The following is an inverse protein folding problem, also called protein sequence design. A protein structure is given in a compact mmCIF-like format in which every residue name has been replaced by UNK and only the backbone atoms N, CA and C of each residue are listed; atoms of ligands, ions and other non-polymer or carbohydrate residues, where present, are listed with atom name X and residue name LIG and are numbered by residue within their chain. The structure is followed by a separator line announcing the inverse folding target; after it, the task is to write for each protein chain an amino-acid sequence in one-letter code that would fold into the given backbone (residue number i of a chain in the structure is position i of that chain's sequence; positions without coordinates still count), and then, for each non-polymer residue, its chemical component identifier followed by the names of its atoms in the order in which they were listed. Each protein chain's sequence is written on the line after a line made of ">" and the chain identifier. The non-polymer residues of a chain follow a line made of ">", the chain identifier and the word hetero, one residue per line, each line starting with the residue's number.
data_IF_649863217374
#
_entry.id   IF_649863217374
#
_cell.length_a   1.000
_cell.length_b   1.000
_cell.length_c   1.000
_cell.angle_alpha   90.00
_cell.angle_beta   90.00
_cell.angle_gamma   90.00
#
_symmetry.space_group_name_H-M   'P 1'
#
loop_
_entity.id
_entity.type
_entity.pdbx_description
1 polymer ?
#
# COMPACT_ATOMS: atom_id res chain seq x y z
N UNK A 1 53.21 13.70 -53.37
CA UNK A 1 52.41 13.91 -52.08
C UNK A 1 51.19 13.22 -52.21
N UNK A 2 50.40 12.52 -51.95
CA UNK A 2 49.63 12.41 -51.74
C UNK A 2 48.79 12.83 -50.32
N UNK A 3 47.34 13.94 -50.81
CA UNK A 3 47.05 14.88 -49.53
C UNK A 3 45.54 13.35 -49.06
N UNK A 4 46.07 13.71 -47.49
CA UNK A 4 45.34 12.90 -46.39
C UNK A 4 44.44 13.46 -46.92
N UNK A 5 42.76 12.85 -47.36
CA UNK A 5 41.95 12.33 -46.81
C UNK A 5 41.38 12.19 -45.81
N UNK A 6 40.79 13.29 -44.82
CA UNK A 6 40.40 13.39 -43.70
C UNK A 6 39.07 12.27 -43.37
N UNK A 7 39.14 10.96 -43.26
CA UNK A 7 37.94 10.48 -42.97
C UNK A 7 36.76 10.78 -42.21
N UNK A 8 36.16 11.64 -42.37
CA UNK A 8 34.94 12.07 -41.37
C UNK A 8 33.88 11.42 -41.18
N UNK A 9 33.98 10.67 -40.36
CA UNK A 9 33.01 9.43 -40.02
C UNK A 9 32.04 10.09 -39.62
N UNK A 10 30.54 10.53 -40.34
CA UNK A 10 29.61 11.23 -40.07
C UNK A 10 28.65 10.29 -39.28
N UNK A 11 28.66 10.04 -37.99
CA UNK A 11 27.47 9.33 -37.59
C UNK A 11 25.84 9.78 -37.32
N UNK A 12 26.13 9.90 -38.81
CA UNK A 12 24.36 10.66 -39.20
C UNK A 12 23.22 9.32 -38.90
N UNK A 13 23.45 8.79 -38.01
CA UNK A 13 22.03 8.20 -36.93
C UNK A 13 20.84 8.96 -37.55
N UNK A 14 20.29 8.17 -38.20
CA UNK A 14 18.30 9.00 -38.39
C UNK A 14 18.01 9.55 -37.22
N UNK A 15 17.38 10.88 -37.43
CA UNK A 15 17.05 11.41 -36.00
C UNK A 15 15.90 10.92 -35.20
N UNK A 16 15.10 9.89 -35.79
CA UNK A 16 14.73 8.50 -34.75
C UNK A 16 15.73 7.83 -33.98
N UNK A 17 16.69 7.25 -34.38
CA UNK A 17 17.77 6.55 -33.28
C UNK A 17 18.46 7.19 -32.49
N UNK A 18 18.77 8.70 -32.37
CA UNK A 18 19.70 9.33 -31.30
C UNK A 18 18.19 9.58 -30.57
N UNK A 19 16.91 9.86 -30.90
CA UNK A 19 15.80 10.28 -30.03
C UNK A 19 15.42 9.13 -28.59
N UNK A 20 15.28 7.94 -29.43
CA UNK A 20 15.29 7.04 -28.81
C UNK A 20 16.66 6.58 -28.05
N UNK A 21 17.73 6.89 -28.65
CA UNK A 21 18.80 6.37 -27.74
C UNK A 21 18.91 7.21 -26.66
N UNK A 22 18.98 8.34 -26.89
CA UNK A 22 18.55 9.39 -26.14
C UNK A 22 17.15 9.36 -24.64
N UNK A 23 16.37 9.16 -25.22
CA UNK A 23 15.38 8.46 -24.59
C UNK A 23 15.00 7.11 -23.62
N UNK A 24 15.94 5.92 -24.31
CA UNK A 24 16.58 5.35 -23.68
C UNK A 24 17.57 5.11 -22.60
N UNK A 25 18.64 6.16 -22.55
CA UNK A 25 19.68 6.86 -21.64
C UNK A 25 19.13 7.51 -20.65
N UNK A 26 18.12 8.37 -21.15
CA UNK A 26 17.10 8.87 -19.39
C UNK A 26 16.61 8.02 -18.95
N UNK A 27 15.61 6.92 -19.13
CA UNK A 27 14.87 6.14 -18.76
C UNK A 27 15.98 5.46 -17.82
N UNK A 28 17.27 4.50 -18.16
CA UNK A 28 18.12 4.03 -17.62
C UNK A 28 18.12 4.79 -16.47
N UNK A 29 18.79 6.08 -16.80
CA UNK A 29 19.28 6.74 -15.42
C UNK A 29 18.02 7.19 -14.67
N UNK A 30 16.99 7.65 -14.72
CA UNK A 30 16.09 7.35 -14.18
C UNK A 30 15.61 6.07 -13.40
N UNK A 31 15.72 5.11 -13.58
CA UNK A 31 15.36 3.59 -13.12
C UNK A 31 16.93 3.47 -12.01
N UNK A 32 18.05 3.26 -12.87
CA UNK A 32 19.22 3.68 -11.95
C UNK A 32 19.08 4.45 -10.39
N UNK A 33 18.60 6.12 -11.05
CA UNK A 33 18.34 6.82 -9.73
C UNK A 33 17.78 6.48 -8.71
N UNK A 34 16.51 5.56 -9.04
CA UNK A 34 15.48 5.34 -8.17
C UNK A 34 15.91 4.12 -7.38
N UNK A 35 16.74 2.85 -8.54
CA UNK A 35 17.02 1.60 -7.31
C UNK A 35 18.07 2.08 -6.35
N UNK A 36 19.24 3.08 -6.68
CA UNK A 36 19.80 3.71 -6.04
C UNK A 36 19.01 4.51 -4.58
N UNK A 37 18.22 5.40 -4.98
CA UNK A 37 17.49 6.02 -4.18
C UNK A 37 16.53 4.57 -3.19
N UNK A 38 15.99 3.92 -3.66
CA UNK A 38 15.44 2.65 -2.69
C UNK A 38 16.38 2.02 -2.22
N UNK A 39 17.29 1.44 -2.77
CA UNK A 39 18.39 1.04 -2.18
C UNK A 39 18.88 1.76 -0.57
N UNK A 40 18.91 2.56 -0.57
CA UNK A 40 19.82 3.79 0.69
C UNK A 40 18.36 4.07 1.56
N UNK A 41 17.32 4.20 0.91
CA UNK A 41 15.83 4.06 1.60
C UNK A 41 16.07 2.69 2.75
N UNK A 42 16.32 1.95 1.88
CA UNK A 42 16.05 0.48 2.42
C UNK A 42 17.25 0.25 3.67
N UNK A 43 18.36 1.16 3.43
CA UNK A 43 19.49 0.97 4.33
C UNK A 43 18.95 1.41 5.96
N UNK A 44 18.25 2.35 5.73
CA UNK A 44 17.50 3.67 7.01
C UNK A 44 16.16 3.00 6.87
N UNK A 45 15.77 1.75 6.53
CA UNK A 45 14.25 1.44 6.94
C UNK A 45 13.44 1.34 8.17
N UNK A 46 14.52 1.05 9.59
CA UNK A 46 13.80 1.33 10.47
C UNK A 46 13.09 2.42 11.10
N UNK A 47 14.04 3.70 10.09
CA UNK A 47 13.97 5.50 10.59
C UNK A 47 12.30 5.48 9.42
N UNK A 48 12.92 4.98 7.99
CA UNK A 48 11.88 5.62 7.17
C UNK A 48 10.37 4.83 7.18
N UNK A 49 10.54 3.93 7.60
CA UNK A 49 8.96 2.89 7.29
C UNK A 49 8.06 3.58 8.86
N UNK A 50 8.51 3.36 10.19
CA UNK A 50 7.61 4.66 11.41
C UNK A 50 7.27 6.26 10.57
N UNK A 51 8.27 6.39 9.71
CA UNK A 51 7.90 8.15 9.35
C UNK A 51 6.91 8.36 8.26
N UNK A 52 7.18 7.68 6.75
CA UNK A 52 6.04 7.04 6.83
C UNK A 52 4.93 6.76 7.24
N UNK A 53 4.65 5.58 7.87
CA UNK A 53 3.34 5.35 8.53
C UNK A 53 2.92 6.47 9.26
N UNK A 54 3.72 7.22 10.33
CA UNK A 54 3.53 8.44 10.62
C UNK A 54 2.71 9.64 9.97
N UNK A 55 3.07 9.84 8.45
CA UNK A 55 2.50 10.36 7.50
C UNK A 55 1.56 10.16 7.16
N UNK A 56 1.08 9.13 6.89
CA UNK A 56 -0.23 8.59 6.46
C UNK A 56 -1.12 8.61 7.55
N UNK A 57 -0.69 8.06 8.80
CA UNK A 57 -1.76 8.14 10.26
C UNK A 57 -1.97 9.87 10.15
N UNK A 58 -0.96 10.74 10.32
CA UNK A 58 -1.56 11.98 10.07
C UNK A 58 -2.29 12.50 9.26
N UNK A 59 -1.78 12.13 7.75
CA UNK A 59 -3.19 12.34 6.92
C UNK A 59 -4.29 11.80 6.82
N UNK A 60 -4.81 10.78 7.78
CA UNK A 60 -5.63 10.45 8.29
C UNK A 60 -6.33 10.79 9.00
N UNK A 61 -6.07 11.09 10.36
CA UNK A 61 -6.18 11.66 11.41
C UNK A 61 -5.79 13.41 11.91
N UNK A 62 -5.29 14.12 11.22
CA UNK A 62 -5.25 15.29 11.47
C UNK A 62 -6.24 16.43 11.39
N UNK A 63 -7.42 15.50 10.54
CA UNK A 63 -9.03 16.13 10.90
C UNK A 63 -9.60 15.99 12.21
N UNK A 64 -9.28 14.97 12.77
CA UNK A 64 -9.98 14.53 13.36
C UNK A 64 -9.26 15.32 15.13
N UNK A 65 -8.04 15.44 15.09
CA UNK A 65 -7.42 16.55 15.85
C UNK A 65 -7.94 17.65 15.71
N UNK A 66 -8.06 18.38 14.28
CA UNK A 66 -8.50 19.30 14.30
C UNK A 66 -9.93 19.61 14.54
N UNK A 67 -10.79 18.92 14.72
CA UNK A 67 -12.56 18.98 14.80
C UNK A 67 -12.95 18.90 16.68
N UNK A 68 -11.13 18.14 17.48
CA UNK A 68 -11.49 17.94 18.58
C UNK A 68 -10.48 19.64 18.78
N UNK A 69 -9.23 20.16 18.29
CA UNK A 69 -9.38 21.76 18.80
C UNK A 69 -10.98 22.61 18.47
N UNK A 70 -11.88 22.96 17.62
CA UNK A 70 -12.61 23.45 17.46
C UNK A 70 -14.08 23.00 18.88
N UNK A 71 -13.57 21.99 19.42
CA UNK A 71 -14.37 21.39 20.63
C UNK A 71 -13.56 22.30 21.90
N UNK A 72 -12.84 23.01 21.90
CA UNK A 72 -11.68 23.31 22.53
C UNK A 72 -10.51 23.01 23.23
N UNK A 73 -10.32 21.32 22.71
CA UNK A 73 -9.34 20.85 23.24
C UNK A 73 -7.90 21.36 22.73
N UNK A 74 -6.73 21.62 23.57
CA UNK A 74 -5.43 21.97 22.80
C UNK A 74 -5.05 20.85 21.60
N UNK A 75 -4.56 21.58 20.75
CA UNK A 75 -3.44 20.78 19.87
C UNK A 75 -3.08 19.60 20.12
N UNK A 76 -2.29 19.39 20.93
CA UNK A 76 -1.24 18.62 21.69
C UNK A 76 -2.49 17.78 22.66
N UNK A 77 -2.97 18.07 23.27
CA UNK A 77 -4.22 16.99 24.03
C UNK A 77 -5.13 16.51 22.90
N UNK A 78 -5.33 16.76 21.99
CA UNK A 78 -6.50 16.16 20.95
C UNK A 78 -5.39 15.38 20.00
N UNK A 79 -4.20 15.33 19.78
CA UNK A 79 -3.30 14.38 19.31
C UNK A 79 -3.04 13.49 20.35
N UNK A 80 -2.80 13.54 21.45
CA UNK A 80 -2.72 12.65 22.75
C UNK A 80 -3.92 11.48 22.84
N UNK A 81 -4.90 12.06 22.64
CA UNK A 81 -6.42 11.85 22.79
C UNK A 81 -6.42 10.50 21.40
N UNK A 82 -6.41 10.74 20.42
CA UNK A 82 -6.28 10.36 18.98
C UNK A 82 -4.86 9.06 19.19
N UNK A 83 -3.93 9.47 19.44
CA UNK A 83 -2.37 8.60 19.51
C UNK A 83 -3.33 7.72 20.67
N UNK A 84 -3.58 7.85 21.59
CA UNK A 84 -4.19 6.84 22.75
C UNK A 84 -5.52 5.74 22.29
N UNK A 85 -6.16 6.54 21.59
CA UNK A 85 -6.86 5.92 20.62
C UNK A 85 -6.65 4.81 20.03
N UNK A 86 -5.68 5.43 18.84
CA UNK A 86 -5.16 4.33 17.95
C UNK A 86 -4.08 3.18 18.58
N UNK A 87 -3.49 3.66 20.23
CA UNK A 87 -3.19 2.62 20.33
C UNK A 87 -3.97 1.72 21.29
N UNK A 88 -5.30 1.64 21.82
CA UNK A 88 -6.63 0.94 22.14
C UNK A 88 -7.06 0.04 21.20
N UNK A 89 -6.90 0.56 19.50
CA UNK A 89 -7.32 -0.16 18.83
C UNK A 89 -6.13 -0.76 18.21
N UNK A 90 -5.24 -0.61 18.40
CA UNK A 90 -4.30 -1.38 17.67
C UNK A 90 -3.70 -2.64 18.69
N UNK A 91 -3.77 -2.12 19.91
CA UNK A 91 -3.71 -3.47 21.14
C UNK A 91 -4.25 -4.34 21.42
N UNK A 92 -5.82 -3.65 21.11
CA UNK A 92 -6.99 -4.31 20.90
C UNK A 92 -7.49 -5.71 19.71
N UNK A 93 -6.93 -4.65 18.62
CA UNK A 93 -6.98 -5.38 17.41
C UNK A 93 -5.81 -6.50 17.41
N UNK A 94 -4.90 -6.33 17.96
CA UNK A 94 -3.24 -7.55 18.46
C UNK A 94 -4.18 -8.42 18.93
N UNK A 95 -4.59 -8.01 20.34
CA UNK A 95 -5.07 -9.11 21.29
C UNK A 95 -6.50 -10.13 20.87
N UNK A 96 -7.12 -9.57 20.03
CA UNK A 96 -8.36 -10.12 19.43
C UNK A 96 -7.78 -10.82 17.93
N UNK A 97 -6.52 -10.60 17.54
CA UNK A 97 -5.90 -11.81 16.41
C UNK A 97 -5.22 -12.71 17.62
N UNK A 98 -4.23 -12.56 18.28
CA UNK A 98 -3.60 -13.25 19.28
C UNK A 98 -4.72 -14.10 20.03
N UNK A 99 -5.60 -13.94 20.83
CA UNK A 99 -6.36 -14.85 21.49
C UNK A 99 -7.15 -15.57 19.94
N UNK A 100 -7.60 -15.30 18.99
CA UNK A 100 -8.56 -16.02 17.69
C UNK A 100 -7.88 -16.51 17.42
N UNK A 101 -6.34 -16.52 16.61
CA UNK A 101 -5.85 -17.21 16.05
C UNK A 101 -4.66 -18.44 16.72
N UNK A 102 -4.14 -17.77 17.78
CA UNK A 102 -2.72 -18.38 18.56
C UNK A 102 -3.54 -19.16 19.51
N UNK A 103 -4.54 -19.04 19.95
CA UNK A 103 -5.52 -19.83 21.35
C UNK A 103 -6.36 -21.22 20.00
N UNK A 104 -6.49 -20.53 19.35
CA UNK A 104 -6.66 -22.34 18.04
C UNK A 104 -5.58 -22.66 16.89
N UNK A 105 -4.45 -22.02 17.35
CA UNK A 105 -3.71 -23.18 16.46
C UNK A 105 -3.28 -24.24 16.49
N UNK A 106 -3.64 -25.60 17.41
CA UNK A 106 -3.61 -26.40 16.90
C UNK A 106 -4.96 -26.74 16.24
N UNK A 107 -6.10 -26.12 16.39
CA UNK A 107 -7.40 -26.93 15.82
C UNK A 107 -7.31 -26.17 14.08
N UNK A 108 -6.23 -24.96 14.34
CA UNK A 108 -6.17 -24.79 12.50
C UNK A 108 -5.03 -25.92 11.72
N UNK A 109 -4.40 -26.27 12.75
CA UNK A 109 -3.49 -27.13 11.94
C UNK A 109 -4.11 -28.82 11.92
N UNK A 110 -5.14 -28.73 12.72
CA UNK A 110 -6.18 -29.72 12.07
C UNK A 110 -6.07 -29.82 10.92
N UNK A 111 -6.98 -28.92 10.53
CA UNK A 111 -8.61 -28.60 9.74
C UNK A 111 -7.44 -28.38 8.16
N UNK A 112 -6.26 -27.59 8.24
CA UNK A 112 -5.68 -27.41 7.16
C UNK A 112 -4.79 -28.87 6.78
N UNK A 113 -4.41 -29.75 7.69
CA UNK A 113 -3.93 -30.90 7.12
C UNK A 113 -5.26 -31.71 6.41
N UNK A 114 -6.39 -31.80 7.33
CA UNK A 114 -7.59 -32.78 6.87
C UNK A 114 -7.61 -32.13 5.16
N UNK A 115 -7.67 -31.27 5.10
CA UNK A 115 -7.89 -29.91 3.82
C UNK A 115 -7.38 -30.54 3.09
N UNK A 116 -5.88 -30.56 3.36
CA UNK A 116 -4.80 -30.84 2.32
C UNK A 116 -4.77 -32.59 1.78
N UNK A 117 -5.22 -33.47 3.64
CA UNK A 117 -5.72 -34.80 2.74
C UNK A 117 -6.38 -35.02 1.83
N UNK A 118 -7.61 -34.13 2.09
CA UNK A 118 -8.52 -34.26 0.56
C UNK A 118 -8.46 -33.90 -0.51
N UNK A 119 -7.62 -33.07 -0.62
CA UNK A 119 -7.10 -32.38 -2.08
C UNK A 119 -5.90 -33.88 -2.18
N UNK A 120 -5.31 -34.38 -1.90
CA UNK A 120 -4.35 -34.81 -2.13
C UNK A 120 -5.19 -36.35 -2.30
N UNK A 121 -6.24 -36.78 -1.71
CA UNK A 121 -6.89 -38.37 -1.96
C UNK A 121 -7.51 -37.94 -3.07
N UNK A 122 -8.00 -36.66 -3.70
CA UNK A 122 -9.25 -36.95 -4.62
C UNK A 122 -7.99 -36.46 -5.96
N UNK A 123 -6.69 -35.75 -5.90
CA UNK A 123 -6.07 -35.63 -7.18
C UNK A 123 -5.36 -37.45 -7.31
N UNK A 124 -5.35 -37.85 -6.61
CA UNK A 124 -4.67 -39.21 -6.45
C UNK A 124 -6.03 -40.69 -7.01
N UNK A 125 -7.45 -39.99 -6.37
CA UNK A 125 -8.37 -40.79 -7.34
C UNK A 125 -8.79 -40.44 -8.81
N UNK A 126 -8.55 -39.39 -9.70
CA UNK A 126 -8.37 -38.88 -10.45
C UNK A 126 -7.48 -39.85 -11.43
N UNK A 127 -6.36 -40.53 -10.93
CA UNK A 127 -5.34 -40.47 -11.97
C UNK A 127 -4.15 -39.16 -12.13
N UNK A 128 -4.43 -38.10 -11.29
CA UNK A 128 -3.83 -37.51 -11.30
C UNK A 128 -2.59 -37.65 -10.38
N UNK A 129 -1.51 -38.68 -11.16
CA UNK A 129 -0.22 -39.17 -9.66
C UNK A 129 0.52 -37.45 -9.51
N UNK A 130 0.06 -36.99 -8.30
CA UNK A 130 0.89 -35.74 -7.39
C UNK A 130 2.43 -36.42 -7.36
N UNK A 131 2.97 -36.62 -9.11
CA UNK A 131 4.26 -37.21 -9.10
C UNK A 131 4.38 -38.25 -7.71
N UNK A 132 4.88 -39.45 -8.27
CA UNK A 132 5.94 -40.18 -7.50
C UNK A 132 7.15 -39.80 -7.44
N UNK A 133 6.99 -38.82 -7.12
CA UNK A 133 8.53 -37.83 -6.01
C UNK A 133 7.84 -37.22 -4.75
N UNK A 134 8.41 -37.48 -3.57
CA UNK A 134 8.21 -37.32 -2.40
C UNK A 134 7.90 -35.43 -2.30
N UNK A 135 8.77 -35.01 -3.31
CA UNK A 135 8.04 -33.24 -3.48
C UNK A 135 7.13 -32.52 -3.53
N UNK A 136 6.05 -33.04 -3.87
CA UNK A 136 4.74 -32.38 -4.17
C UNK A 136 4.14 -32.16 -3.09
N UNK A 137 4.06 -33.12 -2.76
CA UNK A 137 2.95 -33.20 -1.47
C UNK A 137 3.51 -32.56 -0.23
N UNK A 138 4.70 -32.94 0.11
CA UNK A 138 5.68 -32.11 0.87
C UNK A 138 5.81 -30.67 0.42
N UNK A 139 5.97 -30.07 -0.63
CA UNK A 139 5.71 -28.77 -0.84
C UNK A 139 4.54 -28.15 -0.99
N UNK A 140 3.38 -28.57 -1.13
CA UNK A 140 2.16 -28.31 -0.57
C UNK A 140 1.99 -27.85 0.81
N UNK A 141 2.97 -29.36 1.31
CA UNK A 141 2.21 -29.46 3.47
C UNK A 141 3.44 -27.81 3.62
N UNK A 142 4.88 -28.00 2.67
CA UNK A 142 5.58 -26.71 3.67
C UNK A 142 4.93 -25.67 3.06
N UNK A 143 4.51 -25.82 1.43
CA UNK A 143 3.42 -24.23 1.47
C UNK A 143 2.74 -24.03 2.33
N UNK A 144 1.46 -24.78 2.63
CA UNK A 144 0.78 -24.59 3.93
C UNK A 144 1.10 -24.49 4.99
N UNK A 145 2.13 -25.46 5.32
CA UNK A 145 2.69 -25.24 6.54
C UNK A 145 3.38 -23.39 6.69
N UNK A 146 4.50 -23.16 5.78
CA UNK A 146 4.67 -21.76 5.50
C UNK A 146 3.72 -20.87 5.67
N UNK A 147 2.78 -20.78 5.01
CA UNK A 147 1.65 -20.02 5.27
C UNK A 147 1.31 -19.82 6.69
N UNK A 148 0.87 -21.01 7.33
CA UNK A 148 0.31 -20.87 8.31
C UNK A 148 1.29 -20.85 9.41
N UNK A 149 2.65 -21.27 9.44
CA UNK A 149 4.13 -20.89 10.22
C UNK A 149 3.89 -19.58 9.93
N UNK A 150 3.95 -18.77 8.67
CA UNK A 150 4.42 -17.52 8.54
C UNK A 150 3.37 -16.66 9.36
N UNK A 151 2.37 -17.27 9.30
CA UNK A 151 0.87 -16.35 10.19
C UNK A 151 1.77 -16.02 11.51
N UNK A 152 1.62 -17.60 11.90
CA UNK A 152 1.90 -17.80 13.63
C UNK A 152 3.28 -17.37 14.30
N UNK A 153 4.44 -17.38 12.58
CA UNK A 153 5.82 -16.83 13.27
C UNK A 153 5.78 -15.35 13.10
N UNK A 154 4.89 -14.73 12.09
CA UNK A 154 4.56 -13.19 12.04
C UNK A 154 4.58 -12.78 13.00
N UNK A 155 2.94 -13.23 13.93
CA UNK A 155 2.52 -12.97 15.11
C UNK A 155 3.00 -13.90 16.00
N UNK A 156 4.07 -14.60 16.50
CA UNK A 156 4.69 -14.90 17.40
C UNK A 156 5.91 -14.26 17.27
N UNK A 157 6.92 -13.84 16.56
CA UNK A 157 7.90 -13.09 16.54
C UNK A 157 7.72 -11.86 16.52
N UNK A 158 6.50 -11.09 16.71
CA UNK A 158 6.31 -9.75 16.97
C UNK A 158 6.52 -9.85 18.33
N UNK A 159 6.01 -10.71 19.20
CA UNK A 159 6.11 -10.57 20.54
C UNK A 159 7.10 -11.22 21.34
N UNK A 160 7.96 -12.12 20.60
CA UNK A 160 9.36 -12.94 21.27
C UNK A 160 10.36 -11.51 21.06
N UNK A 161 10.34 -10.42 20.31
CA UNK A 161 11.09 -9.08 20.08
C UNK A 161 10.79 -8.46 21.06
N UNK A 162 9.75 -8.62 22.39
CA UNK A 162 9.68 -7.53 22.99
C UNK A 162 10.13 -6.40 23.00
N UNK A 163 11.41 -6.32 23.62
CA UNK A 163 12.22 -4.88 23.91
C UNK A 163 12.12 -4.28 22.10
N UNK A 164 12.67 -4.76 21.14
CA UNK A 164 12.24 -4.07 19.74
C UNK A 164 11.28 -3.85 18.99
N UNK A 165 10.31 -4.07 19.68
CA UNK A 165 8.93 -3.94 19.27
C UNK A 165 8.88 -2.90 20.17
N UNK A 166 8.97 -2.62 21.43
CA UNK A 166 8.53 -1.75 22.62
C UNK A 166 9.26 -0.68 21.97
N UNK A 167 10.34 0.01 21.47
CA UNK A 167 11.45 0.73 20.54
C UNK A 167 10.61 1.37 19.57
N UNK A 168 10.25 0.43 18.39
CA UNK A 168 9.80 0.52 17.65
C UNK A 168 8.39 1.26 17.77
N UNK A 169 7.70 0.98 18.55
CA UNK A 169 6.09 1.71 18.80
C UNK A 169 6.63 2.87 19.55
N UNK A 170 7.42 2.93 19.98
CA UNK A 170 7.77 4.38 21.15
C UNK A 170 8.32 5.11 20.02
N UNK A 171 9.42 4.76 19.26
CA UNK A 171 9.49 5.59 18.39
C UNK A 171 8.49 6.01 17.49
N UNK A 172 7.20 4.96 16.71
CA UNK A 172 6.21 5.47 15.71
C UNK A 172 5.28 5.83 16.22
N UNK A 173 5.34 5.62 17.57
CA UNK A 173 3.58 7.13 18.60
C UNK A 173 4.44 8.22 18.88
N UNK A 174 5.66 8.21 18.90
CA UNK A 174 6.32 9.69 18.96
C UNK A 174 6.41 10.71 17.63
N UNK A 175 6.52 10.00 17.01
CA UNK A 175 6.86 10.56 15.34
C UNK A 175 5.26 10.85 14.87
N UNK A 176 4.43 9.67 15.43
CA UNK A 176 2.75 9.85 15.08
C UNK A 176 2.15 11.17 15.81
N UNK A 177 2.70 11.18 16.81
CA UNK A 177 2.56 12.54 17.84
C UNK A 177 2.98 13.99 17.28
N UNK A 178 4.15 14.23 17.35
CA UNK A 178 4.30 14.97 16.66
C UNK A 178 4.25 15.26 15.15
N UNK A 179 4.11 14.41 14.34
CA UNK A 179 3.19 14.74 12.74
C UNK A 179 2.28 15.30 13.00
N UNK A 180 0.84 15.03 14.06
CA UNK A 180 -0.62 14.88 14.33
C UNK A 180 -0.17 16.55 15.21
N UNK A 181 0.56 17.00 16.04
CA UNK A 181 0.67 18.41 16.62
C UNK A 181 0.54 18.96 15.80
N UNK A 182 2.20 18.99 14.68
CA UNK A 182 2.34 19.98 13.93
C UNK A 182 1.65 19.85 12.12
N UNK A 183 0.88 18.95 12.11
CA UNK A 183 0.77 18.92 10.58
C UNK A 183 0.66 20.04 9.53
N UNK A 184 0.46 21.33 9.84
CA UNK A 184 -0.01 22.39 9.50
C UNK A 184 1.40 22.87 9.18
N UNK A 185 2.25 23.01 10.16
CA UNK A 185 3.81 22.99 9.94
C UNK A 185 4.73 22.21 8.99
N UNK A 186 4.43 20.99 8.93
CA UNK A 186 4.64 19.41 8.49
C UNK A 186 4.21 19.93 6.74
N UNK A 187 3.27 20.23 6.40
CA UNK A 187 2.43 20.18 5.17
C UNK A 187 3.15 21.27 4.56
N UNK A 188 3.17 22.59 5.17
CA UNK A 188 3.44 23.86 4.76
C UNK A 188 4.80 24.22 4.48
N UNK A 189 6.10 23.13 5.12
CA UNK A 189 7.06 22.80 4.55
C UNK A 189 7.35 21.75 3.68
N UNK A 190 7.07 21.07 3.75
CA UNK A 190 6.41 20.21 2.14
C UNK A 190 6.14 20.71 1.00
N UNK A 191 5.01 21.59 1.24
CA UNK A 191 4.51 22.13 -0.27
C UNK A 191 5.38 23.46 -0.27
N UNK A 192 6.81 23.97 0.67
CA UNK A 192 7.48 24.77 0.01
C UNK A 192 8.91 23.93 -0.69
N UNK A 193 8.78 23.08 -0.39
CA UNK A 193 10.05 22.11 -0.98
C UNK A 193 9.50 21.06 -2.28
N UNK A 194 8.59 21.16 -3.09
CA UNK A 194 8.14 20.39 -4.03
C UNK A 194 8.73 21.29 -5.37
N UNK A 195 8.95 22.20 -5.50
CA UNK A 195 9.78 22.48 -6.37
C UNK A 195 9.23 23.15 -7.39
N UNK A 196 7.73 24.01 -6.79
CA UNK A 196 7.16 24.74 -7.70
C UNK A 196 6.92 25.88 -6.88
N UNK A 197 5.65 26.63 -6.70
CA UNK A 197 5.46 27.98 -6.19
C UNK A 197 4.94 27.48 -4.49
N UNK A 198 4.83 28.05 -3.72
CA UNK A 198 4.19 27.61 -2.28
C UNK A 198 2.86 27.75 -2.70
N UNK A 199 1.98 28.43 -3.34
CA UNK A 199 0.84 28.05 -3.42
C UNK A 199 0.35 26.28 -3.88
N UNK A 200 1.23 26.32 -5.42
CA UNK A 200 0.73 24.85 -5.61
C UNK A 200 1.44 23.87 -5.04
N UNK A 201 2.58 24.29 -3.93
CA UNK A 201 2.87 23.28 -3.72
C UNK A 201 2.23 22.52 -2.36
N UNK A 202 1.80 23.74 -1.34
CA UNK A 202 0.29 23.60 -0.67
C UNK A 202 -0.75 23.11 -0.96
N UNK A 203 -0.82 23.39 -2.40
CA UNK A 203 -2.49 22.04 -2.90
C UNK A 203 -1.94 21.18 -3.15
N UNK A 204 -0.84 20.97 -3.37
CA UNK A 204 -0.43 19.20 -3.94
C UNK A 204 -0.47 18.17 -2.84
N UNK A 205 0.23 19.11 -1.64
CA UNK A 205 0.25 17.96 -0.05
C UNK A 205 -0.80 18.11 0.24
N UNK A 206 -1.84 18.89 -0.47
CA UNK A 206 -3.08 18.80 0.35
C UNK A 206 -3.89 17.84 -0.17
N UNK A 207 -3.31 17.62 -1.56
CA UNK A 207 -4.93 16.69 -2.58
C UNK A 207 -3.87 15.37 -2.62
N UNK A 208 -2.26 15.44 -1.74
CA UNK A 208 -1.73 14.22 -1.61
C UNK A 208 -2.60 13.28 0.16
N UNK A 209 -2.79 14.09 0.84
CA UNK A 209 -3.23 14.24 1.97
C UNK A 209 -4.64 13.33 1.81
N UNK A 210 -5.61 14.43 0.81
CA UNK A 210 -6.91 13.57 0.83
C UNK A 210 -7.08 12.31 0.38
N UNK A 211 -6.33 11.92 -0.91
CA UNK A 211 -5.66 10.79 -1.70
C UNK A 211 -5.36 9.62 -0.95
N UNK A 212 -4.43 10.03 0.14
CA UNK A 212 -4.13 8.92 0.83
C UNK A 212 -5.56 8.67 2.09
N UNK A 213 -5.93 9.15 2.60
CA UNK A 213 -7.36 9.27 3.38
C UNK A 213 -8.73 8.60 2.67
N UNK A 214 -8.59 9.00 1.72
CA UNK A 214 -9.74 8.50 0.89
C UNK A 214 -9.61 6.29 0.47
N UNK A 215 -8.26 6.63 0.18
CA UNK A 215 -7.66 5.18 0.00
C UNK A 215 -7.94 4.38 1.31
N UNK A 216 -7.30 4.73 1.99
CA UNK A 216 -7.24 3.90 3.49
C UNK A 216 -8.63 3.85 3.98
N UNK A 217 -9.78 5.03 4.02
CA UNK A 217 -11.26 4.60 4.51
C UNK A 217 -11.78 3.53 3.41
N UNK A 218 -11.93 3.60 2.34
CA UNK A 218 -11.84 2.64 1.30
C UNK A 218 -11.73 1.50 1.31
N UNK A 219 -10.09 1.05 1.48
CA UNK A 219 -9.27 -0.28 1.92
C UNK A 219 -10.05 -0.92 2.96
N UNK A 220 -10.47 0.18 4.49
CA UNK A 220 -10.56 -0.10 5.53
C UNK A 220 -12.45 -1.12 5.46
N UNK A 221 -13.32 -0.14 4.93
CA UNK A 221 -14.47 -0.38 4.20
C UNK A 221 -14.20 -1.61 3.62
N UNK A 222 -13.35 -2.06 2.43
CA UNK A 222 -13.75 -3.14 1.75
C UNK A 222 -13.05 -4.02 2.53
N UNK A 223 -12.33 -4.39 3.65
CA UNK A 223 -11.56 -4.89 4.46
C UNK A 223 -12.62 -5.45 5.50
N UNK A 224 -13.72 -4.58 5.56
CA UNK A 224 -14.80 -5.01 6.69
C UNK A 224 -15.08 -5.59 6.33
N UNK A 225 -16.34 -4.84 4.92
CA UNK A 225 -17.27 -5.84 4.68
C UNK A 225 -16.86 -7.26 4.08
N UNK A 226 -15.33 -7.76 3.67
CA UNK A 226 -15.28 -8.98 3.16
C UNK A 226 -14.94 -9.62 4.35
N UNK A 227 -13.89 -9.31 5.26
CA UNK A 227 -14.39 -9.79 6.60
C UNK A 227 -15.83 -10.26 7.13
N UNK A 228 -16.33 -9.75 7.31
CA UNK A 228 -17.81 -9.84 7.98
C UNK A 228 -18.45 -10.81 6.69
N UNK A 229 -18.55 -10.55 5.73
CA UNK A 229 -19.06 -11.82 4.59
C UNK A 229 -18.61 -12.73 4.86
N UNK A 230 -17.48 -13.15 4.54
CA UNK A 230 -16.57 -14.09 4.45
C UNK A 230 -16.49 -15.09 6.07
N UNK A 231 -16.40 -14.35 6.90
CA UNK A 231 -16.37 -14.76 8.29
C UNK A 231 -18.05 -15.24 8.59
N UNK A 232 -19.07 -14.45 8.19
CA UNK A 232 -20.33 -14.70 8.40
C UNK A 232 -21.06 -15.90 7.45
N UNK A 233 -20.78 -16.20 6.47
CA UNK A 233 -20.30 -17.11 5.34
C UNK A 233 -19.99 -18.61 6.16
N UNK A 234 -18.66 -18.25 6.61
CA UNK A 234 -18.16 -19.35 7.40
C UNK A 234 -19.04 -19.77 8.83
N UNK A 235 -19.49 -18.67 9.41
CA UNK A 235 -20.59 -19.32 10.82
C UNK A 235 -21.60 -19.77 10.17
N UNK A 236 -22.42 -19.35 9.31
CA UNK A 236 -23.78 -19.60 8.58
C UNK A 236 -23.75 -21.29 8.47
N UNK A 237 -22.60 -21.86 7.75
CA UNK A 237 -21.58 -22.78 7.00
C UNK A 237 -21.44 -23.46 8.10
N UNK A 238 -21.53 -23.48 9.59
CA UNK A 238 -21.19 -24.26 10.67
C UNK A 238 -19.56 -24.38 10.26
N UNK A 239 -19.06 -23.94 9.63
CA UNK A 239 -17.14 -23.99 9.43
C UNK A 239 -16.53 -23.40 10.91
N UNK A 240 -15.97 -24.31 11.73
CA UNK A 240 -14.71 -23.91 12.62
C UNK A 240 -14.38 -23.22 12.34
N UNK A 241 -13.33 -22.00 13.58
CA UNK A 241 -12.93 -21.50 12.93
C UNK A 241 -13.46 -19.59 12.23
N UNK A 242 -14.76 -19.64 12.33
CA UNK A 242 -14.93 -18.82 11.36
C UNK A 242 -14.84 -16.89 12.03
N UNK A 243 -14.54 -16.83 12.80
CA UNK A 243 -14.07 -15.62 13.76
C UNK A 243 -12.38 -15.35 13.40
N UNK A 244 -11.98 -16.83 13.12
CA UNK A 244 -10.14 -16.64 12.77
C UNK A 244 -10.52 -15.98 11.76
N UNK A 245 -11.00 -16.56 10.56
CA UNK A 245 -11.36 -16.85 9.21
C UNK A 245 -11.81 -15.23 8.77
N UNK A 246 -12.74 -14.60 9.88
CA UNK A 246 -12.87 -13.11 9.43
C UNK A 246 -11.44 -12.13 10.12
N UNK A 247 -10.81 -12.49 10.92
CA UNK A 247 -10.12 -11.70 11.15
C UNK A 247 -8.42 -11.89 10.26
N UNK A 248 -8.05 -12.87 9.45
CA UNK A 248 -7.26 -13.19 9.20
C UNK A 248 -7.65 -12.67 7.53
N UNK A 249 -8.84 -12.27 7.51
CA UNK A 249 -9.24 -11.74 6.08
C UNK A 249 -9.39 -10.28 6.10
N UNK A 250 -9.53 -9.85 7.29
CA UNK A 250 -9.43 -8.44 7.44
C UNK A 250 -7.84 -7.90 7.40
N UNK A 251 -7.32 -8.66 8.57
CA UNK A 251 -5.18 -8.61 8.36
C UNK A 251 -4.83 -8.35 7.25
N UNK A 252 -5.63 -9.53 6.08
CA UNK A 252 -4.61 -9.69 5.09
C UNK A 252 -5.04 -8.72 3.95
N UNK A 253 -6.07 -8.32 3.57
CA UNK A 253 -6.70 -6.97 3.01
C UNK A 253 -6.50 -5.91 2.88
N UNK A 254 -5.23 -5.57 3.99
CA UNK A 254 -4.57 -4.46 3.40
C UNK A 254 -3.28 -4.67 2.33
N UNK A 255 -3.00 -5.87 2.30
CA UNK A 255 -2.01 -6.19 0.94
C UNK A 255 -2.41 -6.52 -0.45
N UNK A 256 -2.80 -5.63 -1.36
CA UNK A 256 -3.44 -6.27 -2.48
C UNK A 256 -3.17 -7.13 -3.03
N UNK A 257 -4.04 -8.22 -3.64
CA UNK A 257 -3.79 -9.49 -4.28
C UNK A 257 -3.81 -10.40 -3.23
N UNK A 258 -2.24 -10.41 -2.95
CA UNK A 258 -1.41 -11.24 -1.70
C UNK A 258 -2.42 -11.75 -0.77
N UNK A 259 -3.32 -10.84 -0.20
CA UNK A 259 -4.34 -11.03 1.22
C UNK A 259 -5.27 -11.57 0.44
N UNK A 260 -6.22 -11.60 -0.68
CA UNK A 260 -7.38 -11.85 -1.31
C UNK A 260 -6.69 -13.54 -1.21
N UNK A 261 -5.26 -14.10 -1.85
CA UNK A 261 -4.90 -14.95 -2.48
C UNK A 261 -4.84 -15.83 -0.66
N UNK A 262 -4.30 -15.63 0.11
CA UNK A 262 -3.62 -15.91 1.63
C UNK A 262 -5.03 -16.33 2.15
N UNK A 263 -5.94 -15.06 2.22
CA UNK A 263 -7.56 -15.41 3.11
C UNK A 263 -8.56 -16.54 2.84
N UNK A 264 -8.24 -16.03 1.33
CA UNK A 264 -9.13 -17.31 0.51
C UNK A 264 -8.48 -18.76 0.27
N UNK A 265 -7.67 -18.66 0.41
CA UNK A 265 -6.50 -20.26 0.34
C UNK A 265 -7.39 -20.63 2.35
N UNK A 266 -6.95 -20.28 3.05
CA UNK A 266 -7.26 -20.49 4.15
C UNK A 266 -8.65 -20.96 4.44
N UNK A 267 -9.43 -19.82 4.03
CA UNK A 267 -10.55 -19.98 4.54
C UNK A 267 -11.60 -21.46 3.62
N UNK A 268 -11.26 -21.92 2.30
CA UNK A 268 -11.63 -23.03 1.35
C UNK A 268 -10.91 -23.92 1.88
N UNK A 269 -9.25 -24.10 2.81
CA UNK A 269 -8.64 -25.11 3.29
C UNK A 269 -9.54 -25.50 4.18
N UNK A 270 -9.89 -24.82 5.10
CA UNK A 270 -10.63 -24.95 6.62
C UNK A 270 -12.10 -25.42 6.26
N UNK A 271 -12.66 -24.68 5.46
CA UNK A 271 -14.05 -25.50 5.00
C UNK A 271 -14.14 -26.70 4.50
N UNK A 272 -12.99 -27.12 3.39
CA UNK A 272 -12.48 -28.31 3.05
C UNK A 272 -12.26 -29.44 3.93
N UNK A 273 -11.48 -29.03 4.86
CA UNK A 273 -11.19 -30.16 5.95
C UNK A 273 -12.10 -30.27 6.81
N UNK A 274 -13.52 -29.11 7.00
CA UNK A 274 -14.04 -29.36 8.12
C UNK A 274 -15.44 -30.09 7.52
N UNK A 275 -15.62 -29.76 6.58
CA UNK A 275 -17.47 -29.99 6.21
C UNK A 275 -16.96 -30.43 4.75
N UNK A 276 -16.18 -30.56 4.18
CA UNK A 276 -15.79 -31.12 2.88
C UNK A 276 -15.54 -30.20 1.76
N UNK A 277 -16.08 -31.22 0.32
CA UNK A 277 -15.87 -30.11 -1.13
C UNK A 277 -16.69 -29.31 -1.13
N UNK A 278 -18.34 -29.95 -0.82
CA UNK A 278 -19.44 -28.75 -1.28
C UNK A 278 -18.97 -27.61 -0.37
N UNK A 279 -18.38 -27.86 0.93
CA UNK A 279 -18.45 -26.40 2.23
C UNK A 279 -17.34 -25.74 1.36
N UNK A 280 -16.24 -26.50 1.05
CA UNK A 280 -15.16 -25.75 0.12
C UNK A 280 -15.41 -24.96 -0.94
N UNK A 281 -16.00 -25.72 -2.00
CA UNK A 281 -16.77 -25.11 -3.55
C UNK A 281 -17.20 -23.95 -3.26
N UNK A 282 -18.44 -24.16 -2.02
CA UNK A 282 -19.44 -23.02 -1.92
C UNK A 282 -18.46 -21.74 -1.26
N UNK A 283 -17.56 -21.85 -0.50
CA UNK A 283 -16.70 -21.03 0.31
C UNK A 283 -15.77 -20.19 -0.60
N UNK A 284 -15.26 -21.05 -1.35
CA UNK A 284 -14.72 -20.59 -2.54
C UNK A 284 -15.27 -19.86 -3.63
N UNK A 285 -16.84 -19.90 -4.00
CA UNK A 285 -17.58 -18.96 -4.92
C UNK A 285 -17.89 -17.93 -4.15
N UNK A 286 -18.42 -17.89 -3.35
CA UNK A 286 -18.14 -16.75 -2.28
C UNK A 286 -17.57 -15.62 -1.74
N UNK A 287 -15.98 -16.34 -1.67
CA UNK A 287 -14.80 -15.89 -2.14
C UNK A 287 -14.47 -14.87 -3.41
N UNK A 288 -14.40 -15.95 -4.45
CA UNK A 288 -14.19 -15.23 -5.24
C UNK A 288 -15.45 -13.99 -5.78
N UNK A 289 -16.53 -13.95 -5.53
CA UNK A 289 -17.87 -13.01 -5.74
C UNK A 289 -17.16 -11.99 -5.25
N UNK A 290 -18.00 -12.16 -3.81
CA UNK A 290 -17.44 -11.03 -2.74
C UNK A 290 -16.14 -10.18 -3.01
N UNK A 291 -15.20 -10.54 -3.09
CA UNK A 291 -13.52 -10.22 -3.77
C UNK A 291 -13.84 -9.41 -4.76
N UNK A 292 -14.62 -10.00 -6.09
CA UNK A 292 -14.97 -9.22 -7.27
C UNK A 292 -15.32 -7.87 -6.95
N UNK A 293 -16.78 -8.27 -6.21
CA UNK A 293 -18.03 -7.56 -5.91
C UNK A 293 -17.10 -5.97 -5.14
N UNK A 294 -16.57 -6.50 -4.00
CA UNK A 294 -16.23 -5.07 -3.18
C UNK A 294 -15.07 -4.58 -3.56
N UNK A 295 -14.11 -5.19 -3.84
CA UNK A 295 -13.10 -4.34 -5.02
C UNK A 295 -13.70 -3.79 -5.70
N UNK A 296 -14.46 -3.74 -6.60
CA UNK A 296 -15.30 -3.11 -7.78
C UNK A 296 -15.77 -1.99 -7.28
N UNK A 297 -16.95 -2.46 -6.40
CA UNK A 297 -17.80 -1.24 -5.60
C UNK A 297 -17.06 -0.49 -4.98
N UNK A 298 -16.18 -1.42 -3.88
CA UNK A 298 -15.94 0.26 -2.53
C UNK A 298 -15.05 0.66 -3.46
N UNK A 299 -13.79 0.15 -3.95
CA UNK A 299 -12.47 1.10 -4.11
C UNK A 299 -13.34 2.01 -5.58
N UNK A 300 -13.86 1.91 -6.40
CA UNK A 300 -14.25 2.33 -7.08
C UNK A 300 -15.25 3.27 -6.88
N UNK A 301 -16.24 3.43 -6.37
CA UNK A 301 -16.86 4.33 -5.84
C UNK A 301 -16.42 5.26 -4.90
N UNK A 302 -15.76 4.79 -3.69
CA UNK A 302 -15.50 5.27 -2.67
C UNK A 302 -13.77 5.73 -2.61
N UNK A 303 -13.44 5.30 -3.10
CA UNK A 303 -11.74 5.92 -3.78
C UNK A 303 -11.95 6.79 -4.73
N UNK A 304 -12.60 7.32 -5.49
CA UNK A 304 -12.75 8.24 -6.36
C UNK A 304 -11.95 7.80 -7.65
N UNK A 305 -12.11 8.68 -8.37
CA UNK A 305 -11.18 8.39 -10.38
C UNK A 305 -9.87 8.45 -10.17
N UNK A 306 -9.70 8.54 -8.89
CA UNK A 306 -8.00 8.86 -8.74
C UNK A 306 -7.20 7.36 -8.61
N UNK A 307 -7.87 6.35 -8.45
CA UNK A 307 -7.86 5.29 -8.46
C UNK A 307 -7.84 4.11 -9.90
N UNK A 308 -7.93 4.78 -11.16
CA UNK A 308 -8.06 3.89 -11.86
C UNK A 308 -6.62 3.34 -12.14
N UNK A 309 -5.53 2.43 -11.34
CA UNK A 309 -4.77 2.09 -11.59
C UNK A 309 -4.98 0.68 -11.92
N UNK A 310 -3.96 0.39 -13.51
CA UNK A 310 -3.71 -0.42 -14.06
C UNK A 310 -3.03 -2.09 -12.88
N UNK A 311 -3.97 -3.15 -12.92
CA UNK A 311 -3.42 -4.06 -11.85
C UNK A 311 -2.13 -4.13 -12.11
N UNK A 312 -1.31 -3.96 -13.02
CA UNK A 312 0.13 -4.39 -13.26
C UNK A 312 0.74 -3.39 -12.75
N UNK A 313 0.51 -2.23 -12.47
CA UNK A 313 0.85 -1.41 -11.75
C UNK A 313 0.73 -1.31 -10.36
N UNK A 314 -0.25 -1.81 -9.95
CA UNK A 314 -0.33 -2.02 -8.50
C UNK A 314 0.53 -3.16 -7.75
N UNK A 315 0.23 -4.34 -8.75
CA UNK A 315 1.06 -5.18 -8.50
C UNK A 315 2.60 -5.40 -8.54
N UNK A 316 2.79 -4.77 -9.51
CA UNK A 316 4.31 -4.29 -9.79
C UNK A 316 5.20 -3.40 -8.31
N UNK A 317 4.03 -2.43 -8.26
CA UNK A 317 4.19 -1.56 -7.11
C UNK A 317 4.24 -2.00 -5.97
N UNK A 318 3.41 -3.20 -5.66
CA UNK A 318 3.38 -4.26 -4.43
C UNK A 318 4.74 -4.81 -4.15
N UNK A 319 5.10 -5.54 -5.08
CA UNK A 319 6.39 -6.50 -5.04
C UNK A 319 7.59 -5.82 -5.32
N UNK A 320 7.54 -4.82 -5.93
CA UNK A 320 8.73 -3.58 -5.16
C UNK A 320 8.78 -2.94 -3.91
N UNK A 321 7.51 -2.62 -3.33
CA UNK A 321 7.04 -2.20 -1.76
C UNK A 321 7.62 -3.49 -0.86
N UNK A 322 7.46 -4.72 -1.10
CA UNK A 322 7.55 -5.81 -0.44
C UNK A 322 8.94 -5.45 -0.17
N UNK A 323 10.19 -5.62 -1.54
CA UNK A 323 11.54 -5.94 -1.69
C UNK A 323 11.95 -4.65 -0.45
N UNK A 324 11.91 -3.58 -0.61
CA UNK A 324 12.03 -2.53 0.51
C UNK A 324 11.57 -2.32 1.48
N UNK A 325 10.37 -2.63 2.17
CA UNK A 325 9.83 -2.38 3.57
C UNK A 325 9.19 -3.85 4.07
N UNK A 326 9.39 -4.84 3.05
CA UNK A 326 8.58 -6.04 3.46
C UNK A 326 6.81 -5.59 3.44
N UNK A 327 6.47 -6.58 4.13
CA UNK A 327 4.85 -6.92 4.19
C UNK A 327 4.19 -4.89 4.43
N UNK A 328 5.15 -4.07 5.29
CA UNK A 328 4.85 -2.40 5.24
C UNK A 328 4.76 -1.97 3.96
N UNK A 329 5.78 -2.60 3.20
CA UNK A 329 5.88 -1.40 1.63
C UNK A 329 5.37 -2.31 0.99
N UNK A 330 5.08 -3.30 1.27
CA UNK A 330 3.66 -4.04 -0.14
C UNK A 330 2.65 -3.23 0.21
N UNK A 331 1.99 -3.14 1.60
CA UNK A 331 0.62 -2.35 1.96
C UNK A 331 0.74 -1.05 2.13
N UNK A 332 1.46 -0.16 1.65
CA UNK A 332 1.72 1.14 1.42
C UNK A 332 2.16 1.32 -0.04
N UNK A 333 2.69 0.58 -0.92
CA UNK A 333 2.93 0.65 -2.24
C UNK A 333 1.79 1.47 -3.06
N UNK A 334 0.62 0.71 -3.19
CA UNK A 334 -0.46 0.68 -3.79
C UNK A 334 -0.90 2.68 -3.37
N UNK A 335 -1.24 2.99 -1.75
CA UNK A 335 -1.17 4.16 -1.73
C UNK A 335 -0.20 5.83 -2.23
N UNK A 336 1.31 5.19 -2.60
CA UNK A 336 2.10 5.99 -3.18
C UNK A 336 1.99 5.91 -4.36
N UNK A 337 1.60 5.23 -4.66
CA UNK A 337 1.53 5.30 -6.51
C UNK A 337 0.28 5.84 -6.38
N UNK A 338 -0.64 5.92 -5.88
CA UNK A 338 -1.99 7.32 -6.01
C UNK A 338 -1.80 8.55 -5.58
N UNK A 339 -0.36 8.62 -4.31
CA UNK A 339 -0.24 9.76 -4.59
C UNK A 339 0.31 10.61 -5.59
N UNK A 340 1.38 9.36 -6.17
CA UNK A 340 2.07 10.39 -7.23
C UNK A 340 1.20 10.67 -8.33
N UNK A 341 0.61 9.75 -8.68
CA UNK A 341 -0.53 10.13 -9.78
C UNK A 341 -1.48 11.11 -9.56
N UNK A 342 -1.66 11.45 -8.43
CA UNK A 342 -2.33 12.83 -8.07
C UNK A 342 -1.68 13.71 -8.51
N UNK A 343 -0.37 13.67 -7.80
CA UNK A 343 0.63 15.05 -7.42
C UNK A 343 0.68 15.20 -9.24
N UNK A 344 1.42 14.40 -9.98
CA UNK A 344 1.93 14.42 -11.30
C UNK A 344 0.56 14.99 -12.15
N UNK A 345 -0.62 14.52 -12.01
CA UNK A 345 -2.07 15.23 -12.42
C UNK A 345 -2.21 16.56 -12.00
N UNK A 346 -2.42 17.13 -10.76
CA UNK A 346 -1.84 18.36 -10.41
C UNK A 346 -0.90 19.60 -11.39
N UNK A 347 0.27 19.04 -11.35
CA UNK A 347 1.37 19.25 -11.79
C UNK A 347 1.14 19.33 -13.34
N UNK A 348 0.65 18.76 -13.94
CA UNK A 348 0.64 18.36 -15.64
C UNK A 348 -0.80 19.61 -15.75
N UNK A 349 -1.94 19.72 -15.20
CA UNK A 349 -3.67 20.34 -15.25
C UNK A 349 -2.78 21.71 -14.82
N UNK A 350 -1.20 22.31 -14.62
CA UNK A 350 -1.50 24.21 -14.57
C UNK A 350 -2.06 24.75 -15.65
N UNK A 351 -2.52 25.70 -15.32
CA UNK A 351 -2.96 26.49 -16.21
C UNK A 351 -2.08 27.46 -16.72
N UNK A 352 -1.11 27.14 -18.12
CA UNK A 352 0.02 28.26 -18.64
C UNK A 352 -0.44 29.49 -18.59
N UNK A 353 -1.35 30.17 -17.88
CA UNK A 353 -1.15 31.63 -17.23
C UNK A 353 -0.28 32.66 -16.87
N UNK A 354 0.30 31.31 -15.64
CA UNK A 354 1.07 32.10 -14.97
C UNK A 354 2.30 32.19 -15.31
N UNK A 355 2.79 31.63 -16.39
CA UNK A 355 4.43 31.76 -16.87
C UNK A 355 4.27 33.20 -17.67
N UNK A 356 3.03 33.53 -18.30
CA UNK A 356 3.05 34.46 -19.08
C UNK A 356 2.92 35.74 -18.37
N UNK A 357 2.73 36.01 -16.82
CA UNK A 357 2.60 37.63 -16.26
C UNK A 357 4.07 37.73 -15.36
N UNK A 358 4.80 36.56 -15.61
CA UNK A 358 6.63 37.05 -15.49
C UNK A 358 7.41 37.95 -16.77
N UNK A 359 6.70 38.26 -17.94
CA UNK A 359 7.48 38.67 -19.19
C UNK A 359 6.48 40.02 -19.17
N UNK A 360 5.57 40.84 -18.54
CA UNK A 360 5.27 42.13 -18.92
C UNK A 360 6.59 43.14 -19.53
N UNK A 361 6.86 43.54 -20.13
CA UNK A 361 7.84 44.05 -20.96
C UNK A 361 7.31 45.93 -20.41
N UNK A 362 8.23 46.11 -19.61
CA UNK A 362 7.63 47.52 -18.89
C UNK A 362 7.81 48.58 -19.80
N UNK A 363 6.57 49.28 -20.20
CA UNK A 363 6.40 50.19 -21.07
C UNK A 363 7.58 51.25 -20.42
N UNK A 364 8.72 51.46 -21.37
CA UNK A 364 9.00 52.54 -21.15
C UNK A 364 8.60 53.91 -21.73
N UNK A 365 7.98 54.52 -20.38
CA UNK A 365 7.53 55.97 -20.69
C UNK A 365 8.11 56.72 -20.85
N UNK A 366 8.24 57.18 -22.22
CA UNK A 366 8.93 58.28 -23.21
C UNK A 366 7.89 59.56 -23.08
N UNK A 367 8.48 60.59 -21.70
CA UNK A 367 7.78 61.71 -22.57
C UNK A 367 8.16 62.47 -23.42
N UNK A 368 6.76 62.77 -23.94
CA UNK A 368 6.78 63.63 -25.63
C UNK A 368 7.12 64.91 -24.88
N UNK A 369 7.95 65.31 -25.97
CA UNK A 369 8.45 66.94 -25.81
C UNK A 369 7.59 68.10 -26.12
N UNK A 370 7.10 69.24 -25.19
CA UNK A 370 5.75 70.00 -26.19
C UNK A 370 6.36 71.02 -26.63
N UNK A 371 5.83 70.99 -27.80
CA UNK A 371 5.94 72.12 -28.59
C UNK A 371 5.04 73.17 -28.32
N UNK A 372 5.98 74.58 -28.20
CA UNK A 372 5.40 75.86 -28.38
C UNK A 372 4.82 76.40 -29.71
N UNK A 373 3.79 76.68 -29.61
CA UNK A 373 3.58 77.96 -30.17
C UNK A 373 1.92 78.42 -30.22
#
# INVERSE_FOLDING_TARGET
>A
MPKAESVRWSVAGSPGLVRVGLRSWLLLGVIAFTAVVLWLLSQVSGFVVPFVIALVLGALFAPLVDRLREHGVPRSGGALLVLLGLTVVVVGSAWLVVSGVIGQAPQIRTELTAGLDTVTSWLQGHGIDAGSGATSTQQVESAAGSVAGGLLAAIGGAFSSGLMLAIGAAIGAFLVYYVLVDWEGLTRWMGGHVGVDAATGAAVVDDAAIAVRRYFWALTLSALVTAVVIGGTAWVMGIPLAFTIAVITMVTSYVPYIGAIVSGAFATLIALGSNGLDAAVVMLVVILVVQNIVQTIVLVKLAGVALSLHPIVVLGATIIGAAVAGMLGAALASPAVAVALTVRHRLATRPATEDAAGTLPVAGADPAPLAQA
#
